data_IF_163115936330
#
_entry.id   IF_163115936330
#
_cell.length_a   1.000
_cell.length_b   1.000
_cell.length_c   1.000
_cell.angle_alpha   90.00
_cell.angle_beta   90.00
_cell.angle_gamma   90.00
#
_symmetry.space_group_name_H-M   'P 1'
#
loop_
_entity.id
_entity.type
_entity.pdbx_description
1 polymer ?
#
# COMPACT_ATOMS: atom_id res chain seq x y z
N UNK A 1 -0.26 -10.31 -1.19
CA UNK A 1 -1.81 -9.98 -0.93
C UNK A 1 -2.26 -8.83 -2.25
N UNK A 2 -3.01 -8.85 -2.69
CA UNK A 2 -3.87 -8.36 -3.83
C UNK A 2 -4.72 -6.90 -2.90
N UNK A 3 -4.40 -5.27 -3.78
CA UNK A 3 -4.84 -4.49 -2.99
C UNK A 3 -5.37 -3.55 -4.52
N UNK A 4 -7.06 -2.91 -4.24
CA UNK A 4 -6.76 -2.21 -5.60
C UNK A 4 -7.02 -0.71 -5.05
N UNK A 5 -6.10 0.20 -5.49
CA UNK A 5 -5.56 1.06 -4.91
C UNK A 5 -6.54 2.51 -6.24
N UNK A 6 -6.86 3.13 -5.82
CA UNK A 6 -7.57 4.14 -6.47
C UNK A 6 -7.19 5.30 -6.15
N UNK A 7 -7.11 6.33 -6.96
CA UNK A 7 -6.83 7.66 -6.71
C UNK A 7 -7.56 8.61 -7.91
N UNK A 8 -8.20 10.05 -7.26
CA UNK A 8 -8.87 10.44 -8.61
C UNK A 8 -8.41 11.94 -8.45
N UNK A 9 -7.24 12.47 -8.14
CA UNK A 9 -6.71 14.15 -8.14
C UNK A 9 -5.34 13.65 -8.92
N UNK A 10 -5.12 15.21 -9.22
CA UNK A 10 -4.21 15.87 -10.10
C UNK A 10 -2.55 15.33 -9.47
N UNK A 11 -2.37 15.48 -8.39
CA UNK A 11 -1.02 15.34 -8.18
C UNK A 11 -0.44 14.07 -7.71
N UNK A 12 0.66 12.79 -8.33
CA UNK A 12 0.87 11.87 -7.81
C UNK A 12 0.74 11.42 -6.57
N UNK A 13 -0.02 10.21 -6.06
CA UNK A 13 0.14 9.76 -4.65
C UNK A 13 0.74 8.35 -4.87
N UNK A 14 1.74 8.40 -3.73
CA UNK A 14 2.66 7.32 -3.18
C UNK A 14 1.74 6.22 -2.55
N UNK A 15 1.65 5.29 -2.46
CA UNK A 15 1.80 3.94 -1.51
C UNK A 15 2.05 2.90 -0.75
N UNK A 16 2.72 2.86 0.46
CA UNK A 16 3.89 2.30 1.11
C UNK A 16 3.06 1.37 1.97
N UNK A 17 3.11 -0.21 2.42
CA UNK A 17 3.26 -1.20 2.99
C UNK A 17 4.33 -1.75 3.62
N UNK A 18 4.52 -1.29 5.06
CA UNK A 18 5.42 -1.61 6.02
C UNK A 18 5.33 -3.05 6.61
N UNK A 19 6.09 -4.02 6.64
CA UNK A 19 5.93 -5.29 7.49
C UNK A 19 7.13 -5.24 8.78
N UNK A 20 6.48 -4.63 9.67
CA UNK A 20 7.82 -5.02 10.86
C UNK A 20 7.26 -6.17 11.93
N UNK A 21 8.76 -6.96 12.74
CA UNK A 21 8.36 -7.33 13.89
C UNK A 21 8.10 -6.96 14.46
N UNK A 22 7.23 -7.19 15.26
CA UNK A 22 6.38 -6.42 16.50
C UNK A 22 7.51 -6.25 17.88
N UNK A 23 8.03 -7.21 18.33
CA UNK A 23 8.83 -7.51 19.60
C UNK A 23 10.11 -6.27 18.90
N UNK A 24 10.68 -6.47 17.90
CA UNK A 24 11.66 -5.29 17.54
C UNK A 24 12.01 -4.23 16.96
N UNK A 25 10.80 -4.00 16.17
CA UNK A 25 10.12 -2.69 15.35
C UNK A 25 10.92 -2.81 13.89
N UNK A 26 11.88 -3.92 13.77
CA UNK A 26 12.84 -4.27 12.65
C UNK A 26 11.86 -4.70 11.27
N UNK A 27 12.42 -3.90 9.90
CA UNK A 27 11.52 -4.31 9.05
C UNK A 27 12.04 -5.55 8.15
N UNK A 28 10.70 -6.02 7.97
CA UNK A 28 10.84 -7.27 7.94
C UNK A 28 10.48 -7.32 6.14
N UNK A 29 9.82 -6.14 5.52
CA UNK A 29 9.48 -5.94 3.95
C UNK A 29 8.74 -4.78 3.93
N UNK A 30 8.99 -4.43 2.51
CA UNK A 30 8.88 -3.05 2.15
C UNK A 30 8.07 -2.78 1.09
N UNK A 31 6.62 -2.66 0.41
CA UNK A 31 7.12 -2.67 -0.90
C UNK A 31 6.16 -0.64 -1.37
N UNK A 32 6.36 0.05 -2.07
CA UNK A 32 5.62 0.81 -2.38
C UNK A 32 5.26 1.16 -4.07
N UNK A 33 4.28 1.90 -4.19
CA UNK A 33 3.76 1.97 -5.63
C UNK A 33 3.35 3.77 -5.87
N UNK A 34 3.32 3.81 -6.87
CA UNK A 34 3.20 6.08 -7.10
C UNK A 34 1.82 5.24 -8.10
N UNK A 35 0.79 5.96 -7.34
CA UNK A 35 -0.17 6.29 -8.99
C UNK A 35 0.07 7.31 -9.22
N UNK A 36 -0.42 7.60 -10.43
CA UNK A 36 -0.62 8.62 -11.51
C UNK A 36 -1.87 9.49 -11.31
N UNK A 37 -2.20 10.96 -11.48
CA UNK A 37 -3.59 11.32 -11.86
C UNK A 37 -5.00 10.61 -12.18
N UNK A 38 -5.81 10.02 -11.44
CA UNK A 38 -7.23 9.59 -11.67
C UNK A 38 -6.67 8.11 -12.50
N UNK A 39 -5.95 7.65 -11.81
CA UNK A 39 -5.67 5.87 -12.09
C UNK A 39 -5.84 5.27 -10.79
N UNK A 40 -6.83 4.40 -11.09
CA UNK A 40 -7.06 3.33 -10.56
C UNK A 40 -5.79 1.44 -11.27
N UNK A 41 -5.53 1.01 -9.97
CA UNK A 41 -4.50 -0.33 -9.91
C UNK A 41 -4.80 -1.07 -9.05
N UNK A 42 -4.90 -2.30 -9.82
CA UNK A 42 -4.67 -3.65 -9.19
C UNK A 42 -3.19 -3.92 -8.66
N UNK A 43 -2.41 -3.65 -7.49
CA UNK A 43 -1.51 -3.69 -6.60
C UNK A 43 -1.43 -5.40 -6.29
N UNK A 44 -0.63 -5.81 -6.55
CA UNK A 44 0.02 -7.11 -6.02
C UNK A 44 1.67 -7.13 -5.36
N UNK A 45 1.87 -7.12 -4.01
CA UNK A 45 2.82 -7.52 -3.35
C UNK A 45 3.68 -9.21 -3.14
N UNK A 46 4.14 -9.58 -2.99
CA UNK A 46 4.35 -10.36 -2.00
C UNK A 46 4.36 -10.24 -0.52
N UNK A 47 4.27 -11.09 -0.17
CA UNK A 47 4.15 -10.73 1.92
C UNK A 47 5.11 -12.20 2.16
N UNK A 48 6.21 -11.89 2.96
CA UNK A 48 7.52 -12.89 2.99
C UNK A 48 6.81 -13.91 4.26
N UNK A 49 6.82 -15.27 4.08
CA UNK A 49 6.96 -15.85 5.40
C UNK A 49 7.91 -15.98 6.69
N UNK A 50 7.07 -15.02 7.78
CA UNK A 50 7.87 -14.36 8.86
C UNK A 50 7.06 -14.88 10.33
N UNK A 51 8.19 -15.88 10.85
CA UNK A 51 7.64 -16.76 12.20
C UNK A 51 7.97 -15.84 13.51
N UNK A 52 6.26 -15.10 13.65
CA UNK A 52 6.20 -14.36 14.99
C UNK A 52 5.52 -13.37 14.65
N UNK A 53 4.85 -12.66 15.51
CA UNK A 53 4.03 -11.48 15.71
C UNK A 53 4.64 -10.39 14.24
N UNK A 54 3.65 -9.76 13.69
CA UNK A 54 3.86 -8.76 12.57
C UNK A 54 3.12 -7.40 12.83
N UNK A 55 3.29 -6.19 12.79
CA UNK A 55 2.58 -4.79 12.51
C UNK A 55 2.43 -4.71 11.00
N UNK A 56 1.63 -4.79 10.62
CA UNK A 56 1.72 -3.82 8.87
C UNK A 56 1.35 -2.90 8.79
N UNK A 57 1.96 -1.73 8.54
CA UNK A 57 1.52 -0.31 8.35
C UNK A 57 1.60 -0.15 6.46
N UNK A 58 0.35 0.33 6.98
CA UNK A 58 0.04 1.08 5.72
C UNK A 58 0.12 2.71 5.64
N UNK A 59 0.84 3.16 4.54
CA UNK A 59 1.04 4.94 4.63
C UNK A 59 0.48 5.53 2.97
N UNK A 60 -0.01 6.27 3.12
CA UNK A 60 -0.29 7.44 1.90
C UNK A 60 0.47 8.54 1.99
N UNK A 61 1.13 9.13 1.18
CA UNK A 61 1.73 10.40 0.92
C UNK A 61 1.18 10.96 -0.69
N UNK A 62 1.76 12.34 -0.94
CA UNK A 62 1.72 13.06 -1.97
C UNK A 62 3.23 12.98 -2.58
N UNK A 63 3.46 12.05 -3.53
CA UNK A 63 4.62 11.78 -4.04
C UNK A 63 5.27 13.06 -4.71
N UNK A 64 5.09 14.18 -4.83
CA UNK A 64 5.63 15.33 -5.37
C UNK A 64 5.63 16.65 -4.15
N UNK A 65 5.46 15.93 -3.31
CA UNK A 65 5.27 17.02 -1.79
C UNK A 65 3.95 18.17 -1.93
N UNK A 66 2.89 17.95 -2.95
CA UNK A 66 1.68 18.38 -3.29
C UNK A 66 0.87 18.34 -1.87
N UNK A 67 -0.51 18.82 -2.09
CA UNK A 67 -0.88 19.28 -1.19
C UNK A 67 -2.52 18.98 -1.25
N UNK A 68 -3.05 18.14 -2.47
CA UNK A 68 -4.28 18.04 -2.87
C UNK A 68 -4.30 16.82 -3.45
N UNK A 69 -4.68 15.29 -2.89
CA UNK A 69 -5.08 14.22 -3.05
C UNK A 69 -6.28 13.40 -2.80
N UNK A 70 -6.95 12.57 -3.29
CA UNK A 70 -7.91 11.49 -2.46
C UNK A 70 -7.70 10.23 -3.40
N UNK A 71 -6.92 9.47 -2.42
CA UNK A 71 -6.82 8.42 -2.34
C UNK A 71 -6.92 6.87 -1.56
N UNK A 72 -7.33 5.88 -1.68
CA UNK A 72 -7.77 4.89 -0.70
C UNK A 72 -7.27 3.44 -1.17
N UNK A 73 -7.58 2.92 -0.59
CA UNK A 73 -6.83 1.35 -0.40
C UNK A 73 -8.23 0.41 -0.31
N UNK A 74 -8.13 -0.65 -1.23
CA UNK A 74 -9.70 -1.55 -1.03
C UNK A 74 -8.89 -2.89 -0.86
N UNK A 75 -8.42 -3.80 0.52
CA UNK A 75 -8.32 -4.76 0.48
C UNK A 75 -9.14 -6.02 -0.29
N UNK A 76 -8.67 -6.63 -1.15
CA UNK A 76 -9.43 -7.89 -1.79
C UNK A 76 -9.29 -8.57 -1.18
N UNK A 77 -10.50 -9.73 -0.79
CA UNK A 77 -10.62 -10.96 -0.14
C UNK A 77 -10.59 -11.67 -1.53
N UNK A 78 -10.12 -13.00 -1.59
CA UNK A 78 -9.23 -13.40 -2.72
C UNK A 78 -10.56 -14.26 -3.42
N UNK A 79 -11.65 -14.75 -2.22
CA UNK A 79 -13.03 -15.47 -2.36
C UNK A 79 -13.81 -15.01 -3.38
N UNK A 80 -14.00 -13.24 -3.52
CA UNK A 80 -14.90 -12.87 -3.85
C UNK A 80 -14.05 -11.90 -5.49
N UNK A 81 -12.91 -12.04 -5.43
CA UNK A 81 -12.35 -11.24 -6.47
C UNK A 81 -11.27 -12.71 -7.39
N UNK A 82 -12.36 -13.07 -8.62
CA UNK A 82 -11.53 -14.01 -9.19
C UNK A 82 -11.29 -13.69 -10.74
#
# INVERSE_FOLDING_TARGET
>A
MRVRLNHVAANPVRFRVVIRAAESGRVVHQAEIVLGAAESRLWRFDVPLFFGEAAIEFATEMADGGSNGHAWAELLDPVFYE
#
